data_IF_390664954897
#
_entry.id   IF_390664954897
#
_cell.length_a   1.000
_cell.length_b   1.000
_cell.length_c   1.000
_cell.angle_alpha   90.00
_cell.angle_beta   90.00
_cell.angle_gamma   90.00
#
_symmetry.space_group_name_H-M   'P 1'
#
loop_
_entity.id
_entity.type
_entity.pdbx_description
1 polymer ?
#
# COMPACT_ATOMS: atom_id res chain seq x y z
N UNK A 1 -22.92 62.78 24.46
CA UNK A 1 -23.43 62.10 25.44
C UNK A 1 -24.49 61.21 24.90
N UNK A 2 -24.63 59.91 25.26
CA UNK A 2 -24.87 58.70 24.59
C UNK A 2 -24.23 57.93 23.90
N UNK A 3 -23.95 56.98 23.94
CA UNK A 3 -23.63 56.06 23.43
C UNK A 3 -24.40 54.68 23.21
N UNK A 4 -24.75 53.77 22.32
CA UNK A 4 -24.27 52.56 22.24
C UNK A 4 -23.78 52.27 21.59
N UNK A 5 -23.13 50.97 22.17
CA UNK A 5 -22.34 49.45 21.25
C UNK A 5 -22.60 49.41 19.81
N UNK A 6 -21.33 49.37 19.05
CA UNK A 6 -21.68 48.44 17.89
C UNK A 6 -20.81 47.47 17.70
N UNK A 7 -21.21 45.98 18.52
CA UNK A 7 -20.50 44.89 18.58
C UNK A 7 -21.63 44.08 17.25
N UNK A 8 -21.13 44.33 16.23
CA UNK A 8 -21.35 42.60 15.32
C UNK A 8 -20.53 42.68 14.45
N UNK A 9 -19.90 41.06 14.65
CA UNK A 9 -18.98 40.34 14.10
C UNK A 9 -19.75 39.96 12.85
N UNK A 10 -19.87 40.32 11.85
CA UNK A 10 -20.30 40.00 10.29
C UNK A 10 -19.41 38.47 9.96
N UNK A 11 -19.94 37.22 10.39
CA UNK A 11 -19.75 35.95 9.61
C UNK A 11 -20.80 36.07 8.67
N UNK A 12 -21.16 35.68 7.71
CA UNK A 12 -21.36 35.22 6.77
C UNK A 12 -21.67 33.55 7.14
N UNK A 13 -22.93 33.25 7.49
CA UNK A 13 -23.22 31.61 7.83
C UNK A 13 -24.26 31.58 6.86
N UNK A 14 -24.14 31.67 5.42
CA UNK A 14 -25.00 30.99 4.78
C UNK A 14 -24.42 30.08 3.62
N UNK A 15 -24.11 29.09 4.26
CA UNK A 15 -23.82 27.22 3.54
C UNK A 15 -25.43 26.67 3.99
N UNK A 16 -26.15 27.19 3.21
CA UNK A 16 -27.21 26.62 3.61
C UNK A 16 -27.59 25.06 2.85
N UNK A 17 -27.38 23.79 3.21
CA UNK A 17 -27.94 22.33 2.42
C UNK A 17 -29.64 22.72 2.63
N UNK A 18 -30.25 22.94 1.72
CA UNK A 18 -31.58 22.74 1.65
C UNK A 18 -31.50 22.04 0.19
N UNK A 19 -32.07 20.93 0.40
CA UNK A 19 -32.93 19.40 -0.35
C UNK A 19 -34.03 19.27 0.21
N UNK A 20 -34.74 20.01 0.19
CA UNK A 20 -36.59 19.68 0.77
C UNK A 20 -36.98 18.53 -0.06
N UNK A 21 -36.49 17.97 -1.33
CA UNK A 21 -36.88 16.33 -1.68
C UNK A 21 -35.90 15.74 -2.21
N UNK A 22 -35.61 14.88 -1.33
CA UNK A 22 -35.15 13.62 -1.36
C UNK A 22 -35.23 12.28 -0.61
N UNK A 23 -35.88 11.19 -0.65
CA UNK A 23 -36.38 10.31 0.28
C UNK A 23 -35.48 9.76 0.98
N UNK A 24 -35.92 9.25 2.05
CA UNK A 24 -35.55 8.24 3.19
C UNK A 24 -34.40 7.67 3.03
N UNK A 25 -33.31 7.61 3.08
CA UNK A 25 -32.38 6.99 2.62
C UNK A 25 -30.61 8.06 2.54
N UNK A 26 -29.98 8.32 3.19
CA UNK A 26 -28.88 8.78 2.93
C UNK A 26 -28.60 10.07 2.54
N UNK A 27 -28.52 11.20 3.25
CA UNK A 27 -27.72 12.51 3.09
C UNK A 27 -26.75 12.58 4.21
N UNK A 28 -25.41 12.11 3.97
CA UNK A 28 -24.25 12.69 4.72
C UNK A 28 -24.17 14.05 3.81
N UNK A 29 -24.42 15.39 4.65
CA UNK A 29 -23.78 16.26 4.19
C UNK A 29 -22.50 16.89 4.44
N UNK A 30 -21.30 16.42 3.76
CA UNK A 30 -20.19 16.70 4.03
C UNK A 30 -19.72 17.95 3.77
N UNK A 31 -19.57 18.89 4.58
CA UNK A 31 -18.95 20.31 4.14
C UNK A 31 -17.57 20.16 4.40
N UNK A 32 -16.54 20.38 3.79
CA UNK A 32 -15.50 21.07 4.42
C UNK A 32 -15.52 22.90 5.24
N UNK A 33 -15.57 22.32 6.55
CA UNK A 33 -15.58 23.33 7.40
C UNK A 33 -13.88 23.47 7.75
N UNK A 34 -13.23 25.01 7.90
CA UNK A 34 -12.04 25.32 8.14
C UNK A 34 -11.34 24.61 7.64
N UNK A 35 -11.06 23.79 6.06
CA UNK A 35 -10.68 22.96 5.64
C UNK A 35 -10.34 21.74 5.61
N UNK A 36 -11.15 21.48 6.55
CA UNK A 36 -11.42 19.76 6.95
C UNK A 36 -12.57 19.16 6.94
N UNK A 37 -12.42 18.02 6.26
CA UNK A 37 -13.84 17.38 5.89
C UNK A 37 -14.28 16.56 7.15
N UNK A 38 -15.38 17.20 7.80
CA UNK A 38 -15.65 17.12 9.26
C UNK A 38 -17.22 15.87 8.83
N UNK A 39 -17.21 14.55 9.24
CA UNK A 39 -18.81 14.09 9.30
C UNK A 39 -19.72 14.78 10.69
N UNK A 40 -20.96 14.31 10.70
CA UNK A 40 -22.47 14.76 11.58
C UNK A 40 -22.44 12.88 11.56
N UNK A 41 -22.61 12.21 12.41
CA UNK A 41 -23.23 10.81 12.92
C UNK A 41 -22.59 9.63 13.06
N UNK A 42 -23.39 9.05 13.26
CA UNK A 42 -22.61 7.83 14.71
C UNK A 42 -21.93 6.34 13.74
N UNK A 43 -20.74 6.18 14.42
CA UNK A 43 -19.87 5.41 14.42
C UNK A 43 -20.56 4.02 13.87
N UNK A 44 -20.45 3.16 13.31
CA UNK A 44 -19.41 1.98 13.26
C UNK A 44 -18.63 1.51 12.56
N UNK A 45 -16.97 1.64 12.36
CA UNK A 45 -16.13 0.72 11.21
C UNK A 45 -15.83 -0.26 11.68
N UNK A 46 -16.02 -1.16 11.28
CA UNK A 46 -15.17 -2.50 11.18
C UNK A 46 -13.66 -2.09 10.53
N UNK A 47 -12.89 -2.86 10.99
CA UNK A 47 -11.23 -2.97 10.45
C UNK A 47 -11.49 -4.05 9.99
N UNK A 48 -11.55 -3.98 8.52
CA UNK A 48 -10.82 -5.17 7.81
C UNK A 48 -9.90 -5.25 7.05
N UNK A 49 -8.79 -5.52 8.05
CA UNK A 49 -7.92 -6.04 7.36
C UNK A 49 -7.83 -6.35 5.86
N UNK A 50 -7.33 -5.49 5.38
CA UNK A 50 -7.07 -5.68 3.90
C UNK A 50 -5.04 -5.74 3.49
N UNK A 51 -5.09 -7.24 3.10
CA UNK A 51 -3.39 -6.91 2.64
C UNK A 51 -3.97 -6.31 1.21
N UNK A 52 -3.73 -5.45 1.08
CA UNK A 52 -3.41 -4.84 -0.79
C UNK A 52 -2.37 -5.60 -1.29
N UNK A 53 -2.84 -5.73 -2.72
CA UNK A 53 -1.64 -6.51 -3.41
C UNK A 53 -1.79 -5.54 -4.89
N UNK A 54 -0.31 -5.44 -4.63
CA UNK A 54 0.21 -4.35 -5.91
C UNK A 54 -0.32 -4.84 -7.81
N UNK A 55 -0.68 -4.06 -8.08
CA UNK A 55 -1.24 -4.37 -9.84
C UNK A 55 0.13 -4.71 -10.53
N UNK A 56 1.22 -4.20 -10.06
CA UNK A 56 2.38 -4.74 -11.01
C UNK A 56 3.68 -5.76 -9.88
N UNK A 57 4.44 -6.37 -10.20
CA UNK A 57 5.36 -6.50 -9.47
C UNK A 57 5.14 -7.18 -8.26
N UNK A 58 3.88 -8.03 -7.61
CA UNK A 58 3.73 -8.18 -6.17
C UNK A 58 4.51 -9.32 -5.05
N UNK A 59 5.49 -10.22 -6.44
CA UNK A 59 6.83 -11.09 -5.87
C UNK A 59 8.02 -10.15 -5.48
N UNK A 60 8.45 -9.48 -6.21
CA UNK A 60 9.52 -8.44 -6.02
C UNK A 60 8.94 -7.06 -5.59
N UNK A 61 7.88 -6.77 -5.09
CA UNK A 61 7.72 -5.80 -4.22
C UNK A 61 8.04 -5.83 -2.52
N UNK A 62 8.28 -5.25 -1.45
CA UNK A 62 7.95 -5.63 -0.24
C UNK A 62 6.60 -6.08 -0.13
N UNK A 63 6.40 -7.42 0.88
CA UNK A 63 4.20 -7.45 1.70
C UNK A 63 4.11 -6.11 1.98
N UNK A 64 4.76 -5.52 2.88
CA UNK A 64 4.16 -4.22 3.55
C UNK A 64 4.04 -2.85 2.36
N UNK A 65 4.48 -2.83 1.21
CA UNK A 65 5.02 -1.57 0.39
C UNK A 65 4.32 -1.75 -0.74
N UNK A 66 3.05 -2.40 -0.88
CA UNK A 66 1.80 -2.36 -1.48
C UNK A 66 1.30 -1.01 -1.02
N UNK A 67 1.31 0.03 -0.67
CA UNK A 67 0.78 1.03 -0.45
C UNK A 67 0.72 2.28 -0.84
N UNK A 68 1.17 2.43 -2.53
CA UNK A 68 0.54 3.59 -2.76
C UNK A 68 -0.13 3.45 -3.96
N UNK A 69 -1.59 4.14 -3.96
CA UNK A 69 -2.54 4.42 -4.61
C UNK A 69 -2.39 5.34 -5.72
N UNK A 70 -3.04 5.13 -6.96
CA UNK A 70 -3.04 5.59 -8.01
C UNK A 70 -3.69 5.86 -8.69
N UNK A 71 -5.15 6.21 -8.72
CA UNK A 71 -6.23 6.00 -9.15
C UNK A 71 -7.01 4.13 -8.44
N UNK A 72 -7.33 3.44 -9.59
CA UNK A 72 -7.89 2.14 -8.80
C UNK A 72 -6.71 1.35 -8.37
N UNK A 73 -5.53 1.71 -9.35
CA UNK A 73 -4.81 0.75 -8.66
C UNK A 73 -3.72 0.68 -7.88
N UNK A 74 -2.79 -0.12 -7.24
CA UNK A 74 -2.05 0.12 -5.78
C UNK A 74 -0.25 -0.39 -6.46
N UNK A 75 0.18 0.49 -6.26
CA UNK A 75 1.34 0.22 -7.05
C UNK A 75 2.94 0.09 -5.71
N UNK A 76 4.37 -0.34 -5.57
CA UNK A 76 4.56 -0.82 -4.79
C UNK A 76 5.89 1.10 -4.43
N UNK A 77 6.13 1.30 -3.28
CA UNK A 77 6.96 2.34 -2.72
C UNK A 77 8.38 1.39 -2.14
N UNK A 78 8.25 0.63 -1.83
CA UNK A 78 9.43 -0.46 -1.73
C UNK A 78 10.14 -1.50 -2.35
N UNK A 79 11.21 -1.68 -3.06
CA UNK A 79 11.00 -3.08 -3.72
C UNK A 79 12.28 -4.06 -2.47
N UNK A 80 11.62 -5.46 -2.69
CA UNK A 80 11.95 -6.18 -1.61
C UNK A 80 13.73 -6.75 -2.00
N UNK A 81 13.88 -6.80 -2.71
CA UNK A 81 15.31 -7.30 -3.59
C UNK A 81 16.05 -5.60 -3.54
N UNK A 82 17.43 -5.85 -2.16
CA UNK A 82 18.44 -4.26 -2.18
C UNK A 82 18.92 -4.70 -3.97
N UNK A 83 19.28 -3.09 -4.75
CA UNK A 83 19.48 -3.06 -5.68
C UNK A 83 18.03 -2.86 -6.72
N UNK A 84 17.14 -3.25 -6.17
CA UNK A 84 16.25 -2.80 -7.12
C UNK A 84 15.41 -1.40 -6.60
N UNK A 85 14.62 -0.99 -7.54
CA UNK A 85 13.97 0.15 -7.14
C UNK A 85 12.82 0.44 -7.82
N UNK A 86 11.39 1.04 -7.33
CA UNK A 86 10.34 1.37 -8.08
C UNK A 86 10.41 2.29 -9.04
N UNK A 87 10.12 2.30 -10.29
CA UNK A 87 10.11 2.40 -11.77
C UNK A 87 8.34 2.33 -11.84
N UNK A 88 7.83 3.48 -11.71
CA UNK A 88 6.27 3.81 -12.29
C UNK A 88 5.59 2.56 -11.80
N UNK A 89 5.82 2.35 -10.63
CA UNK A 89 5.21 1.55 -9.39
C UNK A 89 6.01 0.13 -9.20
N UNK A 90 6.74 -0.12 -10.50
CA UNK A 90 7.01 -1.83 -10.55
C UNK A 90 8.91 -1.89 -10.03
N UNK A 91 8.95 -2.76 -9.12
CA UNK A 91 10.17 -3.15 -9.11
C UNK A 91 11.21 -3.78 -10.17
N UNK A 92 12.20 -2.88 -10.54
CA UNK A 92 12.91 -3.13 -11.56
C UNK A 92 14.73 -2.90 -10.94
N UNK A 93 15.57 -3.92 -11.90
CA UNK A 93 17.09 -3.82 -11.41
C UNK A 93 17.57 -2.72 -11.53
N UNK A 94 18.54 -1.85 -10.51
CA UNK A 94 19.13 -1.01 -10.59
C UNK A 94 20.04 -0.79 -12.55
N UNK A 95 20.23 -1.63 -13.06
CA UNK A 95 21.01 -1.45 -14.36
C UNK A 95 19.70 -1.23 -15.21
N UNK A 96 18.82 -1.34 -15.09
CA UNK A 96 17.64 -0.43 -15.66
C UNK A 96 17.12 0.75 -15.16
N UNK A 97 17.52 1.39 -14.31
CA UNK A 97 17.15 2.38 -13.42
C UNK A 97 18.09 3.70 -13.80
N UNK A 98 19.34 3.34 -14.09
CA UNK A 98 20.06 4.07 -14.03
C UNK A 98 20.15 5.75 -14.54
N UNK A 99 19.24 6.08 -15.69
CA UNK A 99 18.97 7.29 -15.85
C UNK A 99 17.85 8.13 -15.02
N UNK A 100 17.30 6.76 -13.98
CA UNK A 100 15.26 7.28 -14.02
C UNK A 100 15.61 7.61 -12.20
N UNK A 101 16.62 6.80 -12.02
CA UNK A 101 16.95 6.71 -10.06
C UNK A 101 17.97 6.66 -9.89
N UNK A 102 18.73 7.32 -8.55
CA UNK A 102 19.50 7.64 -8.25
C UNK A 102 19.07 7.63 -6.53
N UNK A 103 20.29 7.84 -5.68
CA UNK A 103 20.24 8.57 -4.31
C UNK A 103 20.23 10.16 -4.58
N UNK A 104 19.56 10.14 -3.11
CA UNK A 104 19.84 11.50 -3.09
C UNK A 104 20.75 12.01 -3.40
N UNK A 105 21.98 11.61 -3.18
CA UNK A 105 23.14 12.39 -3.24
C UNK A 105 24.16 12.18 -4.84
N UNK A 106 22.90 12.03 -5.52
CA UNK A 106 22.95 11.46 -7.06
C UNK A 106 24.12 10.62 -6.99
N UNK A 107 23.93 9.41 -6.67
CA UNK A 107 24.85 8.11 -6.67
C UNK A 107 24.07 7.53 -7.18
N UNK A 108 24.88 6.78 -8.34
CA UNK A 108 23.94 5.02 -8.65
C UNK A 108 23.09 4.51 -7.74
N UNK A 109 22.20 3.21 -7.99
CA UNK A 109 21.73 2.69 -7.03
C UNK A 109 22.63 1.20 -6.81
N UNK A 110 22.74 0.95 -5.19
CA UNK A 110 23.76 0.20 -5.16
C UNK A 110 23.08 -1.01 -4.73
N UNK A 111 22.21 -0.99 -3.34
CA UNK A 111 21.10 -1.81 -2.49
C UNK A 111 20.38 -1.35 -2.25
N UNK A 112 19.81 0.03 -2.34
CA UNK A 112 18.64 0.63 -2.19
C UNK A 112 17.82 -0.05 -2.95
N UNK A 113 16.64 0.24 -1.83
CA UNK A 113 15.20 -0.43 -2.24
C UNK A 113 14.42 0.88 -2.96
N UNK A 114 14.75 2.07 -2.85
CA UNK A 114 13.88 2.97 -3.45
C UNK A 114 14.61 4.35 -4.21
N UNK A 115 13.95 5.04 -4.59
CA UNK A 115 14.52 6.37 -5.51
C UNK A 115 14.55 6.78 -4.25
N UNK A 116 16.06 7.86 -3.98
CA UNK A 116 16.04 9.31 -3.54
C UNK A 116 16.09 10.68 -4.59
N UNK A 117 16.29 10.31 -5.66
CA UNK A 117 16.29 11.23 -6.96
C UNK A 117 15.85 10.81 -8.10
N UNK A 118 15.05 11.66 -8.83
CA UNK A 118 14.90 10.93 -9.94
C UNK A 118 15.31 11.55 -11.54
N UNK A 119 15.39 11.36 -12.50
CA UNK A 119 15.89 11.55 -13.76
C UNK A 119 15.06 10.89 -14.57
N UNK A 120 15.41 11.60 -16.21
CA UNK A 120 14.76 11.00 -17.60
C UNK A 120 13.06 11.08 -17.51
N UNK A 121 12.64 12.63 -17.09
CA UNK A 121 11.40 13.26 -17.29
C UNK A 121 10.02 12.47 -15.90
N UNK A 122 11.04 11.54 -14.77
CA UNK A 122 10.53 10.95 -13.65
C UNK A 122 10.57 12.05 -12.76
N UNK A 123 9.46 12.13 -11.92
CA UNK A 123 9.44 12.86 -10.52
C UNK A 123 9.36 11.64 -8.97
N UNK A 124 9.79 12.41 -8.14
CA UNK A 124 9.80 11.41 -7.12
C UNK A 124 8.27 11.51 -6.18
N UNK A 125 7.69 10.75 -6.16
CA UNK A 125 6.69 10.47 -5.29
C UNK A 125 6.26 9.14 -4.32
N UNK A 126 6.53 8.79 -3.24
CA UNK A 126 5.82 7.70 -2.29
C UNK A 126 7.56 6.63 -2.58
N UNK A 127 8.97 7.25 -2.59
CA UNK A 127 9.85 6.59 -2.75
C UNK A 127 9.86 5.70 -4.15
N UNK A 128 9.08 5.92 -5.15
CA UNK A 128 9.47 6.20 -6.99
C UNK A 128 9.75 7.09 -7.69
N UNK A 129 9.88 6.80 -8.48
CA UNK A 129 10.06 7.74 -9.87
C UNK A 129 8.96 7.42 -10.96
N UNK A 130 8.59 8.08 -11.31
CA UNK A 130 7.30 8.39 -12.25
C UNK A 130 7.11 8.76 -13.22
N UNK A 131 7.10 8.69 -14.40
CA UNK A 131 7.08 8.80 -15.88
C UNK A 131 6.15 10.02 -16.15
N UNK A 132 5.91 11.38 -16.24
CA UNK A 132 5.04 12.37 -16.62
C UNK A 132 4.63 12.15 -17.83
N UNK A 133 4.95 11.24 -18.56
CA UNK A 133 4.06 10.74 -20.36
C UNK A 133 3.40 10.03 -19.94
N UNK A 134 3.49 8.83 -18.75
CA UNK A 134 2.67 7.59 -19.20
C UNK A 134 2.11 7.23 -17.67
N UNK A 135 1.10 6.52 -18.18
CA UNK A 135 0.68 6.03 -16.53
C UNK A 135 0.94 5.06 -16.06
N UNK A 136 1.50 4.72 -14.63
CA UNK A 136 0.64 5.81 -13.69
C UNK A 136 1.12 7.49 -13.29
N UNK A 137 1.94 7.86 -13.24
CA UNK A 137 2.91 9.27 -13.70
C UNK A 137 2.19 9.95 -14.01
N UNK A 138 1.26 10.32 -15.00
CA UNK A 138 0.61 11.00 -16.05
C UNK A 138 -0.97 11.74 -14.91
N UNK A 139 -1.11 10.59 -14.48
CA UNK A 139 -2.06 10.49 -13.45
C UNK A 139 -1.66 11.41 -12.09
N UNK A 140 -0.71 11.53 -11.73
CA UNK A 140 0.07 12.24 -10.52
C UNK A 140 0.01 13.73 -10.55
N UNK A 141 1.31 13.94 -12.10
CA UNK A 141 1.47 15.18 -12.59
C UNK A 141 1.23 15.29 -13.86
N UNK A 142 0.63 16.79 -14.49
CA UNK A 142 -0.01 16.91 -15.16
C UNK A 142 0.53 17.68 -16.24
N UNK A 143 1.92 18.48 -15.78
CA UNK A 143 3.29 18.76 -16.60
C UNK A 143 4.37 18.59 -15.72
N UNK A 144 5.58 18.71 -16.52
CA UNK A 144 6.73 18.80 -15.53
C UNK A 144 7.38 20.10 -15.42
N UNK A 145 8.62 20.00 -14.82
CA UNK A 145 9.36 21.35 -14.74
C UNK A 145 10.08 21.69 -15.96
N UNK A 146 9.78 22.64 -16.90
CA UNK A 146 11.19 22.64 -17.65
C UNK A 146 12.38 23.17 -18.02
N UNK A 147 12.68 23.44 -16.87
CA UNK A 147 14.04 24.06 -16.46
C UNK A 147 14.44 22.19 -15.26
N UNK A 148 13.81 21.84 -14.57
CA UNK A 148 14.06 20.77 -13.99
C UNK A 148 12.84 19.59 -14.46
N UNK A 149 13.28 18.55 -15.58
CA UNK A 149 12.29 17.49 -15.71
C UNK A 149 12.02 16.66 -14.75
N UNK A 150 13.04 16.71 -13.82
CA UNK A 150 12.46 15.42 -12.91
C UNK A 150 11.93 16.07 -11.68
N UNK A 151 11.08 17.17 -11.95
CA UNK A 151 10.19 17.77 -10.86
C UNK A 151 8.81 17.92 -11.62
N UNK A 152 8.01 17.56 -10.82
CA UNK A 152 6.39 17.69 -11.24
C UNK A 152 5.91 19.15 -10.76
N UNK A 153 5.56 20.19 -12.00
CA UNK A 153 5.37 21.31 -12.05
C UNK A 153 3.78 21.77 -11.46
N UNK A 154 3.31 20.68 -12.59
CA UNK A 154 1.90 20.58 -12.20
C UNK A 154 1.21 19.58 -11.60
N UNK A 155 0.40 19.47 -10.41
CA UNK A 155 -0.09 17.91 -10.42
C UNK A 155 -1.22 17.90 -10.87
N UNK A 156 -1.24 16.53 -10.65
CA UNK A 156 -3.08 16.26 -11.57
C UNK A 156 -3.84 16.61 -10.51
N UNK A 157 -5.55 16.64 -10.71
CA UNK A 157 -6.84 17.29 -10.01
C UNK A 157 -6.32 15.86 -8.57
N UNK A 158 -6.85 16.49 -7.23
CA UNK A 158 -6.59 14.85 -6.46
C UNK A 158 -5.21 14.89 -5.59
N UNK A 159 -3.91 16.26 -6.12
CA UNK A 159 -3.18 16.02 -5.60
C UNK A 159 -2.80 17.97 -5.63
N UNK A 160 -1.84 18.12 -4.51
CA UNK A 160 -1.63 19.24 -4.50
C UNK A 160 0.39 19.47 -4.71
N UNK A 161 0.43 20.49 -5.38
CA UNK A 161 1.80 20.71 -5.42
C UNK A 161 3.20 20.96 -3.90
N UNK A 162 3.38 20.26 -4.12
CA UNK A 162 4.77 20.22 -1.97
C UNK A 162 5.05 21.11 -2.40
N UNK A 163 4.91 22.37 -0.97
CA UNK A 163 5.66 23.27 -1.46
C UNK A 163 7.50 22.99 -0.72
N UNK A 164 7.75 22.38 -0.08
CA UNK A 164 9.06 21.42 -0.29
C UNK A 164 10.05 21.10 -1.82
N UNK A 165 9.51 20.89 -2.54
CA UNK A 165 9.73 20.30 -4.02
C UNK A 165 10.14 21.32 -4.32
N UNK A 166 11.13 21.92 -4.12
CA UNK A 166 12.24 22.67 -5.30
C UNK A 166 13.04 21.99 -6.05
N UNK A 167 13.38 20.73 -5.41
CA UNK A 167 14.26 20.03 -6.47
C UNK A 167 13.91 18.34 -6.53
N UNK A 168 14.53 17.52 -7.27
CA UNK A 168 14.65 16.32 -7.71
C UNK A 168 14.91 15.12 -6.50
N UNK A 169 14.86 16.23 -5.50
CA UNK A 169 14.96 14.59 -4.06
C UNK A 169 14.21 14.91 -3.11
N UNK A 170 12.94 15.47 -3.44
CA UNK A 170 11.88 16.15 -2.85
C UNK A 170 10.67 15.69 -3.41
N UNK A 171 9.92 15.07 -2.66
CA UNK A 171 8.30 14.04 -3.32
C UNK A 171 7.28 15.57 -4.29
N UNK A 172 7.26 15.43 -5.33
CA UNK A 172 6.57 16.53 -6.05
C UNK A 172 5.43 17.14 -5.77
N UNK A 173 4.67 15.87 -5.63
CA UNK A 173 2.89 16.15 -5.28
C UNK A 173 2.77 15.28 -4.24
N UNK A 174 1.19 15.46 -3.66
CA UNK A 174 0.91 14.89 -2.56
C UNK A 174 -0.06 15.16 -2.50
N UNK A 175 -1.03 13.57 -2.19
CA UNK A 175 -2.72 13.10 -2.46
C UNK A 175 -3.36 14.08 -1.48
N UNK A 176 -4.44 15.14 -1.71
CA UNK A 176 -4.97 15.69 -0.89
C UNK A 176 -5.66 15.09 0.20
N UNK A 177 -6.13 13.72 -0.12
CA UNK A 177 -6.00 12.67 1.06
C UNK A 177 -5.10 12.39 2.03
N UNK A 178 -3.79 12.20 1.46
CA UNK A 178 -2.63 11.73 2.38
C UNK A 178 -2.25 12.09 3.54
N UNK A 179 -2.61 11.84 4.65
CA UNK A 179 -2.46 12.35 5.71
C UNK A 179 -1.24 12.18 6.89
N UNK A 180 -0.15 11.14 6.18
CA UNK A 180 0.89 10.59 6.23
C UNK A 180 1.98 11.76 5.51
N UNK A 181 1.53 12.66 4.26
CA UNK A 181 2.19 12.96 3.64
C UNK A 181 3.82 13.23 3.26
N UNK A 182 4.58 14.06 2.77
CA UNK A 182 5.67 13.94 2.40
C UNK A 182 6.41 15.14 2.92
N UNK A 183 7.63 14.97 3.21
CA UNK A 183 8.31 16.52 3.37
C UNK A 183 8.09 17.87 4.67
N UNK A 184 7.21 17.09 5.05
CA UNK A 184 5.95 17.60 6.21
C UNK A 184 5.26 18.51 5.97
N UNK A 185 4.75 18.15 4.73
CA UNK A 185 3.64 18.29 4.19
C UNK A 185 2.09 17.18 4.10
N UNK A 186 1.32 17.37 4.47
CA UNK A 186 0.41 16.09 4.62
C UNK A 186 -1.42 16.84 3.98
N UNK A 187 -1.64 16.20 3.72
CA UNK A 187 -2.84 16.49 3.24
C UNK A 187 -4.19 16.39 4.22
N UNK A 188 -5.15 16.14 4.10
CA UNK A 188 -6.54 15.82 4.59
C UNK A 188 -7.61 15.00 4.70
N UNK A 189 -7.69 14.12 5.62
CA UNK A 189 -8.21 12.69 5.36
C UNK A 189 -10.11 13.00 4.87
N UNK A 190 -10.12 12.22 3.84
CA UNK A 190 -11.25 12.17 3.01
C UNK A 190 -11.60 13.33 1.93
N UNK A 191 -10.32 14.34 1.58
CA UNK A 191 -10.22 15.42 0.71
C UNK A 191 -10.29 14.81 -0.79
N UNK A 192 -11.29 15.21 -1.47
CA UNK A 192 -10.92 15.32 -3.07
C UNK A 192 -10.23 16.12 -3.58
N UNK A 193 -10.55 16.90 -3.43
CA UNK A 193 -9.55 18.44 -4.09
C UNK A 193 -8.78 19.72 -2.52
N UNK A 194 -7.92 20.37 -2.76
CA UNK A 194 -7.65 20.42 -1.41
C UNK A 194 -6.49 21.81 -2.38
N UNK A 195 -6.24 23.03 -1.29
CA UNK A 195 -5.27 23.82 -1.86
C UNK A 195 -3.92 23.52 -0.63
N UNK A 196 -2.50 23.35 -1.41
CA UNK A 196 -1.26 23.60 -0.67
C UNK A 196 -1.10 24.26 0.25
N UNK A 197 -0.26 24.24 1.04
CA UNK A 197 0.23 24.92 2.34
C UNK A 197 0.80 26.00 2.01
N UNK A 198 0.09 27.29 2.54
CA UNK A 198 1.08 28.30 2.17
C UNK A 198 2.34 28.46 2.20
N UNK A 199 2.68 28.22 3.35
CA UNK A 199 4.24 27.73 3.86
C UNK A 199 4.40 25.97 3.91
N UNK A 200 5.82 25.70 3.68
CA UNK A 200 6.12 23.98 3.46
C UNK A 200 6.53 23.82 5.20
N UNK A 201 5.24 22.74 5.73
CA UNK A 201 5.69 22.11 7.08
C UNK A 201 3.93 22.21 7.45
N UNK A 202 3.38 22.47 6.63
CA UNK A 202 1.64 22.61 7.05
C UNK A 202 0.52 21.44 6.46
N UNK A 203 -0.63 21.62 6.65
CA UNK A 203 -1.82 20.55 6.34
C UNK A 203 -2.32 21.11 5.03
N UNK A 204 -2.55 20.26 4.28
CA UNK A 204 -3.41 20.84 2.93
C UNK A 204 -4.78 21.65 3.36
N UNK A 205 -5.62 22.54 2.71
CA UNK A 205 -6.43 23.30 3.00
C UNK A 205 -7.59 22.17 2.24
N UNK A 206 -8.57 21.30 2.73
CA UNK A 206 -9.46 21.22 1.96
C UNK A 206 -10.70 21.46 1.26
N UNK A 207 -11.00 21.51 -0.17
CA UNK A 207 -12.16 22.63 -0.56
C UNK A 207 -12.98 21.87 -1.08
N UNK A 208 -12.56 20.43 -1.25
CA UNK A 208 -13.92 19.49 -1.47
C UNK A 208 -13.85 17.75 -0.89
N UNK A 209 -14.64 17.49 -0.14
CA UNK A 209 -14.55 16.26 0.28
C UNK A 209 -15.27 14.68 -0.66
N UNK A 210 -14.74 13.46 -0.18
CA UNK A 210 -14.52 12.65 -1.25
C UNK A 210 -16.28 11.64 -0.23
N UNK A 211 -17.14 11.94 -1.74
CA UNK A 211 -18.06 10.52 -1.09
C UNK A 211 -17.81 8.97 -0.41
N UNK A 212 -16.83 8.68 -1.11
CA UNK A 212 -16.57 7.39 -0.86
C UNK A 212 -15.71 7.20 0.57
N UNK A 213 -15.92 6.79 1.72
CA UNK A 213 -15.01 6.69 3.03
C UNK A 213 -14.22 5.25 2.45
N UNK A 214 -12.89 6.07 2.37
CA UNK A 214 -11.16 5.47 2.30
C UNK A 214 -11.08 5.15 3.79
N UNK A 215 -11.38 4.23 4.37
CA UNK A 215 -10.74 3.65 5.72
C UNK A 215 -9.36 4.08 5.88
N UNK A 216 -8.56 4.75 6.30
CA UNK A 216 -6.84 4.92 6.64
C UNK A 216 -6.75 4.27 6.99
N UNK A 217 -6.78 2.77 6.77
CA UNK A 217 -6.26 1.42 7.83
C UNK A 217 -4.68 1.99 8.52
N UNK A 218 -4.97 2.20 9.40
CA UNK A 218 -3.33 1.91 10.22
C UNK A 218 -3.08 0.85 10.88
N UNK A 219 -1.70 0.11 10.51
CA UNK A 219 -1.25 -0.86 10.45
C UNK A 219 -1.55 -1.06 11.79
N UNK A 220 -1.71 -1.71 12.66
CA UNK A 220 -1.55 -2.35 13.96
C UNK A 220 -1.17 -3.62 13.86
N UNK A 221 0.37 -3.63 14.11
CA UNK A 221 0.60 -5.13 14.34
C UNK A 221 0.33 -5.76 15.45
N UNK A 222 -0.80 -6.11 15.59
CA UNK A 222 -1.10 -7.22 16.78
C UNK A 222 -0.62 -8.88 16.37
N UNK A 223 1.07 -8.51 17.38
CA UNK A 223 1.46 -10.08 17.54
C UNK A 223 0.71 -11.06 18.39
N UNK A 224 0.20 -11.67 17.68
CA UNK A 224 -0.59 -12.56 17.93
C UNK A 224 0.35 -13.84 18.62
N UNK A 225 0.36 -13.68 19.91
CA UNK A 225 1.17 -14.71 20.93
C UNK A 225 -0.25 -15.76 20.71
N UNK A 226 0.04 -17.04 20.13
CA UNK A 226 -0.90 -17.93 20.03
C UNK A 226 -0.23 -18.89 21.26
N UNK A 227 -1.19 -18.58 22.75
CA UNK A 227 -1.11 -20.02 23.65
C UNK A 227 -0.60 -20.79 23.24
N UNK A 228 0.10 -21.69 22.69
CA UNK A 228 0.11 -23.14 23.25
C UNK A 228 -0.25 -24.02 23.81
N UNK A 229 -1.36 -24.16 23.68
CA UNK A 229 -1.99 -24.73 25.05
C UNK A 229 -1.56 -26.40 24.47
N UNK A 230 -0.37 -27.01 25.46
CA UNK A 230 0.22 -28.92 25.15
C UNK A 230 -0.84 -29.43 24.77
N UNK A 231 -1.49 -30.48 23.93
CA UNK A 231 -2.41 -31.34 24.02
C UNK A 231 -2.19 -32.27 25.19
N UNK A 232 -3.49 -32.36 26.05
CA UNK A 232 -3.29 -33.49 27.84
C UNK A 232 -3.62 -34.68 26.68
N UNK A 233 -2.42 -36.17 27.12
CA UNK A 233 -3.02 -37.30 26.75
C UNK A 233 -4.24 -37.89 27.22
N UNK A 234 -4.75 -38.35 27.04
CA UNK A 234 -6.03 -39.47 27.15
C UNK A 234 -5.73 -40.62 27.01
N UNK A 235 -5.46 -41.30 28.21
CA UNK A 235 -4.84 -42.29 28.89
C UNK A 235 -6.33 -43.24 28.47
N UNK A 236 -5.93 -43.99 27.31
CA UNK A 236 -6.17 -45.23 27.10
C UNK A 236 -6.52 -46.30 28.04
N UNK A 237 -7.42 -46.81 28.63
CA UNK A 237 -6.82 -48.56 29.44
C UNK A 237 -7.27 -49.15 28.75
N UNK A 238 -6.33 -50.40 28.30
CA UNK A 238 -6.22 -50.94 27.62
C UNK A 238 -6.40 -52.67 29.16
N UNK A 239 -7.22 -53.15 29.10
CA UNK A 239 -7.53 -54.13 29.76
C UNK A 239 -6.61 -55.34 28.50
N UNK A 240 -5.57 -55.72 29.64
CA UNK A 240 -5.14 -56.76 29.33
C UNK A 240 -5.97 -58.16 29.39
N UNK A 241 -5.38 -59.73 28.95
CA UNK A 241 -5.59 -60.87 29.17
C UNK A 241 -3.74 -61.57 29.24
N UNK A 242 -3.53 -61.82 29.85
CA UNK A 242 -2.48 -62.83 30.09
C UNK A 242 -2.03 -64.19 29.58
N UNK A 243 -1.74 -64.64 28.67
CA UNK A 243 -1.03 -65.90 28.47
C UNK A 243 0.47 -65.99 28.60
N UNK A 244 1.28 -66.48 29.57
CA UNK A 244 1.86 -67.47 29.61
C UNK A 244 2.90 -68.21 28.37
N UNK A 245 4.40 -67.98 28.31
CA UNK A 245 5.34 -68.94 28.61
C UNK A 245 6.02 -69.87 27.75
N UNK A 246 7.46 -69.48 27.65
CA UNK A 246 8.08 -70.43 27.58
C UNK A 246 8.71 -70.24 26.11
N UNK A 247 10.34 -70.34 25.33
CA UNK A 247 11.52 -71.03 26.01
C UNK A 247 12.55 -70.86 25.00
N UNK A 248 13.47 -70.51 25.47
CA UNK A 248 14.99 -70.87 25.50
C UNK A 248 15.61 -70.59 23.67
N UNK A 249 16.72 -69.66 24.08
CA UNK A 249 18.01 -69.93 23.28
C UNK A 249 18.58 -68.98 21.81
N UNK A 250 19.86 -68.37 22.23
CA UNK A 250 20.67 -68.36 21.95
C UNK A 250 21.01 -67.67 20.41
N UNK A 251 22.13 -66.50 19.85
CA UNK A 251 22.88 -66.39 19.49
C UNK A 251 22.74 -66.15 17.82
N UNK A 252 23.89 -65.40 17.20
CA UNK A 252 24.18 -64.81 16.16
C UNK A 252 23.69 -63.70 15.36
N UNK A 253 24.30 -62.99 15.03
CA UNK A 253 25.27 -62.18 14.24
C UNK A 253 25.37 -62.68 12.45
N UNK A 254 24.71 -61.64 11.88
CA UNK A 254 25.81 -61.29 10.59
C UNK A 254 24.41 -60.76 9.49
N UNK A 255 25.00 -59.75 9.04
CA UNK A 255 24.52 -58.58 7.82
C UNK A 255 24.66 -59.88 6.65
N UNK A 256 24.39 -59.25 5.32
CA UNK A 256 23.48 -58.63 4.50
C UNK A 256 22.33 -59.40 3.40
N UNK A 257 21.76 -59.08 3.11
CA UNK A 257 21.19 -58.61 1.46
C UNK A 257 20.26 -58.68 1.07
N UNK A 258 20.38 -57.86 -0.72
CA UNK A 258 20.04 -57.39 -1.37
C UNK A 258 18.33 -58.32 -2.00
N UNK A 259 17.63 -57.22 -2.24
CA UNK A 259 16.20 -58.08 -2.90
C UNK A 259 15.29 -56.95 -3.74
N UNK A 260 15.28 -57.67 -4.79
CA UNK A 260 14.62 -57.07 -6.28
C UNK A 260 13.14 -57.29 -5.77
N UNK A 261 12.02 -56.53 -6.30
CA UNK A 261 11.20 -56.81 -6.87
C UNK A 261 10.29 -55.72 -7.69
N UNK A 262 10.26 -56.86 -9.00
CA UNK A 262 9.45 -56.23 -9.76
C UNK A 262 8.22 -56.41 -9.95
N UNK A 263 7.07 -56.01 -10.19
CA UNK A 263 5.79 -56.08 -10.63
C UNK A 263 5.62 -55.32 -11.73
N UNK A 264 5.15 -56.21 -12.77
CA UNK A 264 4.62 -56.07 -14.44
C UNK A 264 2.99 -56.02 -14.11
N UNK A 265 2.43 -55.29 -14.90
CA UNK A 265 1.54 -55.24 -15.38
C UNK A 265 0.87 -54.38 -17.05
N UNK A 266 0.84 -55.38 -18.07
CA UNK A 266 0.87 -55.26 -19.42
C UNK A 266 -0.52 -54.87 -19.22
N UNK A 267 -1.83 -54.16 -20.19
CA UNK A 267 -2.59 -54.26 -21.24
C UNK A 267 -2.14 -52.68 -22.17
N UNK A 268 -1.72 -52.82 -23.45
CA UNK A 268 -2.61 -53.45 -24.49
C UNK A 268 -3.47 -51.90 -25.32
N UNK A 269 -3.43 -51.76 -26.15
CA UNK A 269 -3.47 -51.79 -27.43
C UNK A 269 -3.38 -51.00 -28.72
N UNK A 270 -2.22 -51.28 -29.22
CA UNK A 270 -1.47 -50.38 -30.91
C UNK A 270 -2.65 -50.44 -31.77
N UNK A 271 -3.22 -49.04 -32.38
CA UNK A 271 -3.27 -49.85 -33.68
C UNK A 271 -2.54 -48.56 -35.19
N UNK A 272 -1.69 -48.87 -35.71
CA UNK A 272 -1.49 -48.81 -37.15
C UNK A 272 -2.03 -47.15 -37.89
N UNK A 273 -2.02 -46.93 -38.82
CA UNK A 273 -1.18 -46.80 -40.26
C UNK A 273 -1.22 -45.73 -41.00
N UNK A 274 0.07 -45.54 -41.09
CA UNK A 274 0.93 -44.91 -42.58
C UNK A 274 0.06 -43.76 -43.23
N UNK A 275 0.51 -42.82 -43.75
CA UNK A 275 2.03 -42.75 -44.43
C UNK A 275 2.73 -41.28 -44.67
#
# INVERSE_FOLDING_TARGET
>A
VVHPSSNMDLHPSLGGCYDTRAAPGSSVCREARDGACVRHAEETVRSVETTWTCTTSPEKCNPDACNVQIGSNVYCSQCKTGGNVPIDGVCVDKAAAVDKCLTANNQEITTEQVCGKCGDNHFLFKGGCYNVDTAPGNLICSAIDTANTAVCKTCAAGYFKNPAASDATHQSCIACSDTTGADSNTGVANCATCDPPETSGGAATCTACTDTITVEQTQSHVLLVIMHVPPVPVQGILVAPRVTTALHHTSRKETPVTEQAHVSLKAGVAIHTFQ
#
